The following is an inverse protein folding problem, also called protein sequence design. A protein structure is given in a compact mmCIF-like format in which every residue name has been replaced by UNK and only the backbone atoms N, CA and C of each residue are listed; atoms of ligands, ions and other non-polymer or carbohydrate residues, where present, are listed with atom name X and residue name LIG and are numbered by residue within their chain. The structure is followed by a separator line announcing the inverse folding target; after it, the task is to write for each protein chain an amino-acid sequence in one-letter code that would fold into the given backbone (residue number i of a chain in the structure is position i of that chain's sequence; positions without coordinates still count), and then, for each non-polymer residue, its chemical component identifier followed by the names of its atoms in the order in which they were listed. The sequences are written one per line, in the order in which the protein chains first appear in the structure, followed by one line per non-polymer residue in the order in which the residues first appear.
data_IF_436161457040
#
_entry.id   IF_436161457040
#
_cell.length_a   1.000
_cell.length_b   1.000
_cell.length_c   1.000
_cell.angle_alpha   90.00
_cell.angle_beta   90.00
_cell.angle_gamma   90.00
#
_symmetry.space_group_name_H-M   'P 1'
#
loop_
_entity.id
_entity.type
_entity.pdbx_description
1 polymer ?
#
# COMPACT_ATOMS: atom_id res chain seq x y z
N UNK A 1 8.37 22.45 -12.64
CA UNK A 1 7.46 21.94 -12.27
C UNK A 1 7.72 20.61 -11.45
N UNK A 2 7.50 20.81 -10.17
CA UNK A 2 7.14 19.79 -9.59
C UNK A 2 6.01 19.39 -9.23
N UNK A 3 5.91 17.94 -10.46
CA UNK A 3 4.60 17.05 -10.56
C UNK A 3 4.06 16.56 -9.14
N UNK A 4 2.58 17.40 -8.39
CA UNK A 4 2.56 17.28 -7.50
C UNK A 4 1.65 15.35 -7.66
N UNK A 5 2.15 14.43 -7.26
CA UNK A 5 1.99 13.33 -7.60
C UNK A 5 2.03 13.15 -5.44
N UNK A 6 0.59 12.99 -5.30
CA UNK A 6 0.14 13.63 -3.86
C UNK A 6 0.78 12.38 -3.04
N UNK A 7 1.42 12.99 -2.17
CA UNK A 7 2.43 11.70 -0.92
C UNK A 7 1.48 10.54 -0.65
N UNK A 8 2.06 9.60 -1.23
CA UNK A 8 1.75 7.90 -1.39
C UNK A 8 1.38 7.59 -0.06
N UNK A 9 1.60 8.57 0.89
CA UNK A 9 1.15 7.84 2.12
C UNK A 9 -0.04 8.70 2.47
N UNK A 10 -0.49 9.73 2.30
CA UNK A 10 -1.28 10.72 2.47
C UNK A 10 -2.25 10.14 1.78
N UNK A 11 -2.52 9.78 0.54
CA UNK A 11 -3.30 9.16 -0.15
C UNK A 11 -3.98 7.50 0.79
N UNK A 12 -2.76 6.81 0.85
CA UNK A 12 -3.06 5.81 1.63
C UNK A 12 -4.12 5.51 3.15
N UNK A 13 -3.66 6.64 3.62
CA UNK A 13 -4.26 7.12 4.85
C UNK A 13 -5.36 7.29 4.84
N UNK A 14 -6.29 8.59 3.73
CA UNK A 14 -7.35 8.68 3.18
C UNK A 14 -7.86 7.66 2.68
N UNK A 15 -7.31 6.13 1.57
CA UNK A 15 -8.03 5.10 1.33
C UNK A 15 -8.69 4.62 2.60
N UNK A 16 -7.52 3.70 3.49
CA UNK A 16 -7.78 3.09 4.58
C UNK A 16 -8.61 4.27 5.70
N UNK A 17 -9.08 5.22 5.80
CA UNK A 17 -9.64 5.87 6.99
C UNK A 17 -11.31 5.77 5.99
N UNK A 18 -11.62 6.01 4.45
CA UNK A 18 -12.67 5.88 4.10
C UNK A 18 -13.36 4.21 4.37
N UNK A 19 -12.48 3.34 5.01
CA UNK A 19 -13.47 1.65 5.25
C UNK A 19 -13.31 1.20 4.07
N UNK A 20 -12.79 1.30 2.80
CA UNK A 20 -12.94 0.79 1.82
C UNK A 20 -11.89 -0.72 1.55
N UNK A 21 -10.74 -0.77 2.56
CA UNK A 21 -10.37 -1.75 2.55
C UNK A 21 -10.75 -2.79 3.32
N UNK A 22 -11.52 -3.87 2.59
CA UNK A 22 -11.43 -5.15 3.72
C UNK A 22 -10.66 -5.91 4.47
N UNK A 23 -10.52 -6.35 5.27
CA UNK A 23 -9.79 -7.55 6.24
C UNK A 23 -10.03 -8.72 5.15
N UNK A 24 -8.88 -9.50 4.63
CA UNK A 24 -9.05 -11.03 4.10
C UNK A 24 -10.30 -11.70 4.92
N UNK A 25 -9.90 -13.18 4.66
CA UNK A 25 -10.84 -14.12 5.33
C UNK A 25 -9.68 -14.80 6.52
N UNK A 26 -8.90 -14.51 6.74
CA UNK A 26 -7.57 -14.48 7.98
C UNK A 26 -7.66 -13.03 8.71
N UNK A 27 -8.66 -11.84 8.76
CA UNK A 27 -8.74 -11.04 9.33
C UNK A 27 -7.57 -10.18 9.29
N UNK A 28 -7.03 -10.14 8.59
CA UNK A 28 -5.61 -9.65 7.92
C UNK A 28 -5.50 -8.60 6.90
N UNK A 29 -4.95 -7.43 7.31
CA UNK A 29 -5.32 -5.56 6.30
C UNK A 29 -4.66 -5.93 5.36
N UNK A 30 -5.37 -5.55 4.00
CA UNK A 30 -3.90 -5.36 3.09
C UNK A 30 -2.80 -4.35 3.14
N UNK A 31 -2.39 -4.16 4.59
CA UNK A 31 -1.16 -3.37 4.31
C UNK A 31 -0.43 -4.55 5.56
N UNK A 32 -1.11 -5.80 6.14
CA UNK A 32 -0.22 -6.55 6.70
C UNK A 32 -0.03 -7.78 5.12
N UNK A 33 -0.91 -8.01 4.53
CA UNK A 33 -0.46 -8.79 3.24
C UNK A 33 0.72 -8.26 2.63
N UNK A 34 0.63 -6.60 2.59
CA UNK A 34 1.87 -6.13 1.82
C UNK A 34 2.88 -6.01 2.73
N UNK A 35 2.96 -6.25 3.99
CA UNK A 35 4.54 -6.78 4.35
C UNK A 35 4.60 -8.48 4.84
N UNK A 36 3.85 -9.07 4.14
CA UNK A 36 4.14 -10.62 4.20
C UNK A 36 4.55 -10.45 2.67
N UNK A 37 3.82 -9.78 1.64
CA UNK A 37 4.30 -9.87 0.18
C UNK A 37 5.49 -9.60 0.34
N UNK A 38 6.47 -8.33 0.88
CA UNK A 38 7.24 -7.28 1.11
C UNK A 38 8.74 -8.91 1.87
N UNK A 39 8.18 -9.30 2.70
CA UNK A 39 8.66 -10.38 3.26
C UNK A 39 9.55 -11.45 2.09
N UNK A 40 8.26 -11.91 1.64
CA UNK A 40 8.72 -13.01 0.07
C UNK A 40 9.40 -12.26 -1.01
N UNK A 41 9.07 -11.01 -1.35
CA UNK A 41 9.90 -10.93 -2.56
C UNK A 41 10.68 -9.94 -2.33
N UNK A 42 11.46 -9.48 -1.05
CA UNK A 42 12.39 -8.44 -1.36
C UNK A 42 12.30 -7.17 -1.35
N UNK A 43 10.50 -6.70 -1.48
CA UNK A 43 10.25 -5.47 -1.72
C UNK A 43 10.55 -4.50 -0.44
N UNK A 44 11.57 -4.78 0.02
CA UNK A 44 11.91 -3.69 0.83
C UNK A 44 12.80 -2.17 1.25
N UNK A 45 12.55 -1.19 2.12
CA UNK A 45 13.40 0.06 1.74
C UNK A 45 14.52 -0.17 1.98
N UNK A 46 15.19 -0.97 2.44
CA UNK A 46 16.88 -1.11 2.39
C UNK A 46 16.98 -1.15 0.80
N UNK A 47 16.28 -1.75 0.22
CA UNK A 47 16.15 -2.33 -1.36
C UNK A 47 15.75 -1.83 -2.43
N UNK A 48 15.01 -0.82 -1.84
CA UNK A 48 14.49 0.26 -2.58
C UNK A 48 14.54 1.52 -2.07
N UNK A 49 14.60 2.40 -3.13
CA UNK A 49 14.22 4.08 -2.56
C UNK A 49 12.91 4.44 -1.86
N UNK A 50 13.03 4.89 -0.58
CA UNK A 50 12.55 4.98 0.02
C UNK A 50 10.54 5.51 -0.46
N UNK A 51 10.92 5.94 -1.66
CA UNK A 51 9.63 6.94 -2.18
C UNK A 51 9.19 5.52 -3.02
N UNK A 52 9.70 5.10 -3.99
CA UNK A 52 9.21 3.76 -4.39
C UNK A 52 8.54 2.78 -3.78
N UNK A 53 9.17 2.68 -2.50
CA UNK A 53 8.37 1.92 -1.31
C UNK A 53 7.11 2.51 -1.08
N UNK A 54 7.16 3.60 -1.07
CA UNK A 54 5.46 4.19 -0.75
C UNK A 54 4.77 4.21 -1.88
N UNK A 55 5.39 4.23 -2.81
CA UNK A 55 4.12 4.02 -4.29
C UNK A 55 3.66 2.38 -4.00
N UNK A 56 4.40 1.90 -4.19
CA UNK A 56 4.45 0.33 -4.23
C UNK A 56 3.65 -0.35 -3.08
N UNK A 57 3.52 0.17 -2.06
CA UNK A 57 2.47 0.23 -0.98
C UNK A 57 0.77 0.38 -1.56
N UNK A 58 1.15 1.88 -2.28
CA UNK A 58 0.21 2.92 -2.40
C UNK A 58 -0.78 1.80 -3.18
N UNK A 59 -0.14 1.46 -4.12
CA UNK A 59 -0.22 0.52 -5.38
C UNK A 59 -0.67 -0.37 -4.75
N UNK A 60 -0.40 -1.72 -4.50
CA UNK A 60 -0.56 -2.84 -3.42
C UNK A 60 -2.23 -2.92 -3.03
N UNK A 61 -2.11 -2.06 -1.88
CA UNK A 61 -3.65 -1.62 -1.35
C UNK A 61 -4.36 -1.48 -1.78
N UNK A 62 -4.34 -0.39 -2.76
CA UNK A 62 -5.10 0.14 -3.60
C UNK A 62 -6.33 -1.03 -4.88
N UNK A 63 -5.04 -2.04 -4.98
CA UNK A 63 -5.56 -3.06 -6.07
C UNK A 63 -6.96 -3.29 -5.31
N UNK A 64 -6.70 -3.80 -3.90
CA UNK A 64 -7.65 -4.40 -3.21
C UNK A 64 -8.74 -3.56 -2.71
N UNK A 65 -9.10 -2.68 -3.29
CA UNK A 65 -9.96 -1.54 -2.63
C UNK A 65 -10.86 -1.20 -3.58
N UNK A 66 -10.93 -2.81 -4.64
CA UNK A 66 -12.38 -3.07 -5.79
C UNK A 66 -12.10 -4.39 -6.49
N UNK A 67 -12.29 -5.08 -5.54
CA UNK A 67 -13.24 -6.32 -6.31
C UNK A 67 -14.87 -5.80 -6.12
N UNK A 68 -14.98 -5.20 -6.60
CA UNK A 68 -16.61 -4.77 -6.61
C UNK A 68 -17.40 -5.97 -7.78
#
# INVERSE_FOLDING_TARGET
MIICYGEPDAILLNLVQTGKVPSNERGHTALDDFNHFCAYSGCNPAQLSTEAYAWARLAFVSARVGKI
#
